data_IF_043827016579
#
_entry.id   IF_043827016579
#
_cell.length_a   1.000
_cell.length_b   1.000
_cell.length_c   1.000
_cell.angle_alpha   90.00
_cell.angle_beta   90.00
_cell.angle_gamma   90.00
#
_symmetry.space_group_name_H-M   'P 1'
#
loop_
_entity.id
_entity.type
_entity.pdbx_description
1 polymer ?
#
# COMPACT_ATOMS: atom_id res chain seq x y z
N UNK A 1 19.27 7.42 -14.52
CA UNK A 1 19.46 6.58 -14.54
C UNK A 1 18.04 5.63 -13.84
N UNK A 2 18.02 4.48 -14.00
CA UNK A 2 16.45 4.17 -13.37
C UNK A 2 16.27 3.78 -12.26
N UNK A 3 14.82 4.35 -11.59
CA UNK A 3 14.52 3.73 -10.56
C UNK A 3 13.65 3.02 -10.66
N UNK A 4 13.68 2.16 -9.46
CA UNK A 4 12.39 1.15 -9.22
C UNK A 4 11.99 0.54 -7.85
N UNK A 5 11.02 1.22 -7.47
CA UNK A 5 10.46 1.30 -6.09
C UNK A 5 9.44 -0.49 -6.34
N UNK A 6 9.86 -1.20 -4.94
CA UNK A 6 8.90 -2.40 -5.18
C UNK A 6 8.04 -2.23 -3.81
N UNK A 7 6.57 -2.31 -4.48
CA UNK A 7 5.73 -2.38 -3.17
C UNK A 7 5.10 -3.07 -2.77
N UNK A 8 4.80 -3.63 -1.53
CA UNK A 8 4.47 -4.73 -1.20
C UNK A 8 3.17 -4.61 -0.02
N UNK A 9 1.81 -4.39 -0.65
CA UNK A 9 0.77 -4.05 0.05
C UNK A 9 0.39 -5.22 0.82
N UNK A 10 -0.25 -5.02 2.16
CA UNK A 10 -1.11 -6.12 2.92
C UNK A 10 -2.27 -5.89 2.51
N UNK A 11 -2.91 -6.67 3.26
CA UNK A 11 -4.87 -6.41 3.15
C UNK A 11 -5.32 -5.17 2.95
N UNK A 12 -6.00 -5.47 1.67
CA UNK A 12 -6.61 -3.86 1.15
C UNK A 12 -8.05 -4.31 0.85
N UNK A 13 -8.96 -3.04 1.11
CA UNK A 13 -9.64 -3.38 0.94
C UNK A 13 -10.32 -3.36 -0.90
N UNK A 14 -10.79 -4.24 -0.82
CA UNK A 14 -11.02 -4.69 -2.39
C UNK A 14 -12.01 -5.53 -2.64
N UNK A 15 -12.88 -6.19 -3.75
CA UNK A 15 -13.79 -6.72 -3.88
C UNK A 15 -13.57 -8.30 -3.26
N UNK A 16 -12.39 -8.47 -3.27
CA UNK A 16 -11.76 -10.00 -3.04
C UNK A 16 -12.16 -10.31 -2.01
N UNK A 17 -12.25 -9.45 -0.60
CA UNK A 17 -12.79 -9.47 0.67
C UNK A 17 -14.06 -9.81 0.80
N UNK A 18 -14.87 -9.65 0.11
CA UNK A 18 -16.51 -9.46 0.11
C UNK A 18 -17.12 -10.62 0.55
N UNK A 19 -17.57 -11.03 1.26
CA UNK A 19 -18.29 -12.42 1.78
C UNK A 19 -17.10 -13.02 2.70
N UNK A 20 -15.98 -12.48 3.41
CA UNK A 20 -15.00 -12.83 3.93
C UNK A 20 -15.04 -12.87 5.42
N UNK A 21 -16.39 -12.07 5.57
CA UNK A 21 -16.38 -11.91 7.12
C UNK A 21 -15.30 -10.84 8.01
N UNK A 22 -14.69 -10.26 6.71
CA UNK A 22 -13.80 -9.64 7.81
C UNK A 22 -13.97 -8.27 8.05
N UNK A 23 -14.44 -7.42 8.85
CA UNK A 23 -14.64 -5.57 8.66
C UNK A 23 -13.50 -5.02 8.07
N UNK A 24 -14.23 -4.04 7.17
CA UNK A 24 -13.62 -3.06 6.59
C UNK A 24 -12.49 -2.13 7.31
N UNK A 25 -13.08 -2.08 8.35
CA UNK A 25 -11.83 -1.06 9.54
C UNK A 25 -10.21 -1.83 9.43
N UNK A 26 -10.21 -3.21 9.20
CA UNK A 26 -9.70 -4.10 9.34
C UNK A 26 -8.79 -3.77 8.89
N UNK A 27 -8.95 -3.32 6.88
CA UNK A 27 -8.56 -3.44 5.85
C UNK A 27 -7.65 -2.15 5.63
N UNK A 28 -6.47 -1.94 4.82
CA UNK A 28 -6.00 -0.91 4.42
C UNK A 28 -7.03 0.05 3.42
N UNK A 29 -7.03 1.18 3.34
CA UNK A 29 -8.25 2.01 2.24
C UNK A 29 -7.03 1.89 0.90
N UNK A 30 -7.77 1.51 -0.16
CA UNK A 30 -6.69 1.51 -1.64
C UNK A 30 -6.21 2.98 -2.03
N UNK A 31 -7.25 3.95 -1.45
CA UNK A 31 -6.64 5.37 -1.70
C UNK A 31 -5.32 5.63 -0.55
N UNK A 32 -5.12 4.84 0.22
CA UNK A 32 -3.96 5.13 1.21
C UNK A 32 -2.94 4.43 0.03
N UNK A 33 -3.21 2.97 -0.25
CA UNK A 33 -1.74 2.23 -1.20
C UNK A 33 -1.35 3.41 -2.11
N UNK A 34 -2.37 3.91 -3.01
CA UNK A 34 -2.24 4.92 -4.30
C UNK A 34 -1.76 6.18 -3.70
N UNK A 35 -1.83 6.41 -2.41
CA UNK A 35 -1.08 7.60 -2.23
C UNK A 35 0.40 7.81 -2.07
N UNK A 36 0.60 6.50 -1.77
CA UNK A 36 1.78 5.89 -1.13
C UNK A 36 2.99 6.12 -2.41
N UNK A 37 2.44 5.69 -3.28
CA UNK A 37 2.95 5.00 -4.68
C UNK A 37 3.48 6.40 -5.46
N UNK A 38 2.54 7.31 -5.37
CA UNK A 38 2.31 8.69 -5.86
C UNK A 38 3.18 9.41 -5.12
N UNK A 39 3.47 9.24 -3.36
CA UNK A 39 4.70 9.81 -3.15
C UNK A 39 6.02 10.05 -3.27
N UNK A 40 5.87 8.28 -3.63
CA UNK A 40 7.25 7.71 -3.94
C UNK A 40 7.47 8.28 -5.12
N UNK A 41 6.85 8.03 -5.97
CA UNK A 41 7.45 9.11 -7.56
C UNK A 41 7.73 10.09 -7.27
N UNK A 42 7.45 11.24 -6.74
CA UNK A 42 7.38 12.33 -6.40
C UNK A 42 8.51 13.08 -5.39
N UNK A 43 9.26 11.83 -5.07
CA UNK A 43 10.42 12.15 -4.14
C UNK A 43 11.51 12.89 -5.57
N UNK A 44 12.45 13.73 -4.88
CA UNK A 44 13.50 14.39 -5.66
C UNK A 44 14.30 13.51 -6.65
N UNK A 45 15.02 14.02 -7.28
CA UNK A 45 15.86 13.27 -8.09
C UNK A 45 17.24 12.35 -7.50
N UNK A 46 17.19 13.45 -5.95
CA UNK A 46 18.69 12.43 -5.06
C UNK A 46 17.79 11.51 -4.47
N UNK A 47 16.95 10.78 -4.52
CA UNK A 47 16.33 9.77 -3.24
C UNK A 47 15.75 8.80 -4.22
N UNK A 48 15.54 7.96 -3.92
CA UNK A 48 14.95 6.83 -4.29
C UNK A 48 14.38 5.73 -2.93
N UNK A 49 12.71 5.26 -3.17
CA UNK A 49 12.47 4.89 -2.34
C UNK A 49 12.24 3.52 -2.52
N UNK A 50 13.13 2.34 -2.43
CA UNK A 50 13.23 1.16 -2.93
C UNK A 50 12.20 -0.18 -2.37
N UNK A 51 11.37 0.20 -0.88
CA UNK A 51 10.78 -0.93 -0.79
C UNK A 51 9.63 -0.10 -0.11
N UNK A 52 8.59 -0.31 -0.24
CA UNK A 52 7.30 0.39 0.26
C UNK A 52 6.58 -1.13 0.94
N UNK A 53 6.65 -1.28 1.85
CA UNK A 53 5.71 -2.31 2.97
C UNK A 53 4.73 -1.14 3.59
N UNK A 54 3.36 -2.17 2.88
CA UNK A 54 2.42 -1.19 3.65
C UNK A 54 1.60 -2.36 4.66
N UNK A 55 0.75 -1.91 5.84
CA UNK A 55 0.21 -3.27 6.61
C UNK A 55 -0.68 -2.78 7.51
N UNK A 56 -2.25 -3.13 7.29
CA UNK A 56 -2.99 -2.37 8.33
C UNK A 56 -2.40 -2.43 9.92
N UNK A 57 -3.44 -1.47 9.99
CA UNK A 57 -2.69 -1.29 11.59
C UNK A 57 -3.06 -1.56 12.36
N UNK A 58 -4.26 -2.46 12.72
CA UNK A 58 -4.03 -3.94 13.47
C UNK A 58 -3.61 -4.93 12.94
N UNK A 59 -2.71 -4.97 11.96
CA UNK A 59 -2.23 -5.70 11.49
C UNK A 59 -2.39 -7.03 10.42
N UNK A 60 -2.13 -7.90 10.02
CA UNK A 60 -2.80 -9.08 9.07
C UNK A 60 -4.15 -9.63 9.59
N UNK A 61 -4.90 -9.82 8.47
CA UNK A 61 -6.40 -10.62 8.47
C UNK A 61 -6.30 -11.86 7.85
#
# INVERSE_FOLDING_TARGET
GLRVTTVLPGATDTPTWDGAGVAEERLMAPEDVAQSVVNAYRLSDRTVLEELLLRPQEGDV
#
